data_IF_274562812867
#
_entry.id   IF_274562812867
#
_cell.length_a   1.000
_cell.length_b   1.000
_cell.length_c   1.000
_cell.angle_alpha   90.00
_cell.angle_beta   90.00
_cell.angle_gamma   90.00
#
_symmetry.space_group_name_H-M   'P 1'
#
loop_
_entity.id
_entity.type
_entity.pdbx_description
1 polymer ?
#
# COMPACT_ATOMS: atom_id res chain seq x y z
N UNK A 1 -7.26 0.52 25.85
CA UNK A 1 -7.40 0.40 24.39
C UNK A 1 -8.17 -0.67 24.20
N UNK A 2 -9.84 0.02 23.34
CA UNK A 2 -10.05 -1.74 23.05
C UNK A 2 -9.47 -1.41 21.39
N UNK A 3 -9.31 -3.21 21.19
CA UNK A 3 -9.24 -3.55 19.95
C UNK A 3 -10.12 -3.54 19.03
N UNK A 4 -10.35 -2.78 17.79
CA UNK A 4 -11.11 -2.60 16.70
C UNK A 4 -11.30 -4.56 16.39
N UNK A 5 -12.25 -4.98 16.91
CA UNK A 5 -12.64 -6.63 16.30
C UNK A 5 -12.50 -5.98 14.56
N UNK A 6 -11.77 -6.43 13.65
CA UNK A 6 -12.45 -6.19 12.49
C UNK A 6 -12.97 -7.46 12.39
N UNK A 7 -14.50 -7.37 11.92
CA UNK A 7 -15.77 -7.84 11.85
C UNK A 7 -15.42 -8.68 10.68
N UNK A 8 -14.60 -9.77 10.58
CA UNK A 8 -14.92 -10.76 9.11
C UNK A 8 -15.86 -11.20 9.00
N UNK A 9 -16.30 -11.86 7.85
CA UNK A 9 -17.87 -13.02 7.98
C UNK A 9 -17.35 -14.30 8.75
N UNK A 10 -18.05 -15.02 9.25
CA UNK A 10 -18.36 -15.85 10.12
C UNK A 10 -17.55 -17.35 9.32
N UNK A 11 -17.74 -17.04 8.00
CA UNK A 11 -16.18 -18.20 7.52
C UNK A 11 -15.16 -18.04 7.92
N UNK A 12 -15.00 -16.89 7.36
CA UNK A 12 -13.44 -16.41 7.49
C UNK A 12 -12.74 -17.05 8.61
N UNK A 13 -13.53 -16.48 10.04
CA UNK A 13 -12.88 -16.48 11.10
C UNK A 13 -12.93 -18.23 11.40
N UNK A 14 -13.97 -19.03 11.15
CA UNK A 14 -14.21 -20.15 11.30
C UNK A 14 -12.30 -20.99 10.30
N UNK A 15 -12.27 -20.77 9.16
CA UNK A 15 -11.18 -20.76 8.63
C UNK A 15 -9.93 -20.69 8.88
N UNK A 16 -9.64 -19.49 9.78
CA UNK A 16 -8.55 -19.06 10.40
C UNK A 16 -8.60 -20.07 11.52
N UNK A 17 -9.58 -20.46 12.47
CA UNK A 17 -9.71 -21.29 13.73
C UNK A 17 -9.38 -22.49 13.19
N UNK A 18 -9.11 -22.97 12.10
CA UNK A 18 -9.35 -24.74 11.31
C UNK A 18 -7.82 -24.47 10.54
N UNK A 19 -7.35 -23.46 10.87
CA UNK A 19 -5.92 -23.69 9.85
C UNK A 19 -5.63 -24.14 8.52
N UNK A 20 -7.32 -23.98 7.74
CA UNK A 20 -7.68 -24.41 6.06
C UNK A 20 -6.73 -22.95 5.38
N UNK A 21 -6.18 -23.37 4.42
CA UNK A 21 -5.28 -22.78 3.55
C UNK A 21 -6.90 -22.19 3.64
N UNK A 22 -6.68 -20.27 2.57
CA UNK A 22 -7.72 -19.55 1.91
C UNK A 22 -7.59 -20.41 0.78
N UNK A 23 -8.37 -21.07 0.74
CA UNK A 23 -8.82 -22.18 -1.04
C UNK A 23 -8.77 -21.21 -2.20
N UNK A 24 -9.42 -19.29 -1.97
CA UNK A 24 -9.84 -18.75 -3.17
C UNK A 24 -8.54 -17.62 -3.04
N UNK A 25 -7.55 -17.45 -2.52
CA UNK A 25 -6.77 -16.47 -2.21
C UNK A 25 -7.45 -14.55 -2.08
N UNK A 26 -7.17 -13.68 -2.26
CA UNK A 26 -7.46 -12.20 -2.07
C UNK A 26 -7.90 -11.83 -2.91
N UNK A 27 -8.98 -11.82 -3.45
CA UNK A 27 -9.79 -11.28 -4.27
C UNK A 27 -9.42 -9.28 -4.49
N UNK A 28 -9.25 -8.96 -5.67
CA UNK A 28 -9.96 -7.37 -6.10
C UNK A 28 -10.93 -6.83 -5.04
N UNK A 29 -11.92 -7.59 -4.79
CA UNK A 29 -12.99 -6.56 -4.05
C UNK A 29 -12.76 -6.84 -2.93
N UNK A 30 -11.64 -8.21 -2.00
CA UNK A 30 -11.58 -7.84 -0.82
C UNK A 30 -10.36 -6.41 -0.48
N UNK A 31 -8.95 -6.32 -1.38
CA UNK A 31 -8.27 -5.33 -1.32
C UNK A 31 -9.26 -4.06 -1.25
N UNK A 32 -10.31 -3.33 -2.30
CA UNK A 32 -11.45 -2.49 -2.49
C UNK A 32 -11.91 -2.34 -0.68
N UNK A 33 -12.53 -3.34 -0.35
CA UNK A 33 -13.40 -3.83 0.74
C UNK A 33 -11.93 -3.37 2.50
N UNK A 34 -11.03 -3.58 1.93
CA UNK A 34 -9.82 -3.37 2.77
C UNK A 34 -9.54 -1.91 3.22
N UNK A 35 -9.07 -0.93 1.77
CA UNK A 35 -8.97 0.14 1.59
C UNK A 35 -10.19 0.85 2.01
N UNK A 36 -11.21 0.59 1.81
CA UNK A 36 -12.58 1.21 2.14
C UNK A 36 -13.04 1.35 3.88
N UNK A 37 -12.15 0.31 4.53
CA UNK A 37 -12.86 -0.17 5.61
C UNK A 37 -11.60 0.91 6.62
N UNK A 38 -10.08 0.81 6.03
CA UNK A 38 -9.21 1.97 6.73
C UNK A 38 -9.60 3.74 6.53
N UNK A 39 -9.95 3.60 5.47
CA UNK A 39 -10.40 5.10 5.23
C UNK A 39 -12.06 5.74 6.04
N UNK A 40 -13.16 5.01 6.62
CA UNK A 40 -14.13 4.61 7.12
C UNK A 40 -13.71 5.09 8.64
N UNK A 41 -12.39 3.98 8.85
CA UNK A 41 -11.53 4.04 10.27
C UNK A 41 -11.33 5.46 10.35
N UNK A 42 -11.26 6.21 9.76
CA UNK A 42 -10.20 7.37 9.46
C UNK A 42 -8.83 7.45 9.58
N UNK A 43 -8.49 6.14 9.70
CA UNK A 43 -6.75 6.27 9.58
C UNK A 43 -5.92 7.14 8.72
N UNK A 44 -4.82 8.06 9.60
CA UNK A 44 -4.15 8.92 8.77
C UNK A 44 -2.97 8.48 7.67
N UNK A 45 -3.92 7.90 6.42
CA UNK A 45 -2.98 7.52 5.06
C UNK A 45 -3.13 8.92 3.90
N UNK A 46 -2.28 8.85 3.01
CA UNK A 46 -2.67 9.82 2.28
C UNK A 46 -3.37 9.09 0.93
N UNK A 47 -4.45 9.24 1.16
CA UNK A 47 -5.61 8.21 0.51
C UNK A 47 -5.65 8.59 -1.04
N UNK A 48 -4.80 9.90 -1.82
CA UNK A 48 -4.40 10.20 -3.29
C UNK A 48 -3.14 9.43 -3.63
N UNK A 49 -2.01 8.89 -2.79
CA UNK A 49 -1.06 8.28 -3.11
C UNK A 49 -1.94 6.62 -3.07
N UNK A 50 -2.46 6.52 -2.34
CA UNK A 50 -2.81 5.04 -2.39
C UNK A 50 -3.46 4.60 -3.19
N UNK A 51 -4.80 5.74 -3.88
CA UNK A 51 -5.22 5.29 -5.00
C UNK A 51 -5.05 5.55 -5.95
N UNK A 52 -3.22 5.86 -6.00
CA UNK A 52 -2.52 6.24 -7.31
C UNK A 52 -2.46 4.96 -7.95
N UNK A 53 -2.66 4.81 -9.34
CA UNK A 53 -2.20 3.66 -9.98
C UNK A 53 -1.04 3.77 -10.40
N UNK A 54 0.37 3.13 -9.67
CA UNK A 54 1.88 3.11 -10.36
C UNK A 54 1.83 2.39 -11.63
N UNK A 55 0.91 1.40 -12.01
CA UNK A 55 1.08 0.44 -12.95
C UNK A 55 -0.38 0.05 -13.74
N UNK A 56 -0.34 0.25 -14.69
CA UNK A 56 -2.40 -0.14 -15.66
C UNK A 56 -2.00 -1.56 -16.36
N UNK A 57 -0.97 -2.30 -16.24
CA UNK A 57 -0.79 -3.24 -16.59
C UNK A 57 -0.86 -4.56 -16.08
N UNK A 58 -1.10 -5.59 -16.25
CA UNK A 58 -0.82 -7.07 -15.74
C UNK A 58 0.69 -7.11 -16.49
N UNK A 59 1.42 -7.11 -15.05
CA UNK A 59 2.66 -7.63 -15.79
C UNK A 59 2.96 -9.02 -15.21
N UNK A 60 3.79 -9.74 -16.61
CA UNK A 60 3.59 -11.16 -16.98
C UNK A 60 4.82 -11.18 -16.61
N UNK A 61 5.93 -11.38 -15.14
CA UNK A 61 7.18 -12.52 -14.27
C UNK A 61 7.40 -10.56 -13.83
N UNK A 62 8.29 -11.39 -12.32
CA UNK A 62 9.10 -11.23 -11.31
C UNK A 62 10.17 -10.30 -12.09
N UNK A 63 10.85 -10.85 -12.97
CA UNK A 63 11.92 -9.45 -13.71
C UNK A 63 11.37 -8.73 -14.31
N UNK A 64 9.81 -8.56 -14.47
CA UNK A 64 9.44 -7.24 -15.40
C UNK A 64 8.95 -6.38 -13.57
N UNK A 65 8.48 -7.06 -12.84
CA UNK A 65 7.75 -6.01 -12.00
C UNK A 65 8.94 -6.06 -11.11
N UNK A 66 10.13 -6.56 -11.30
CA UNK A 66 11.77 -5.87 -10.44
C UNK A 66 11.99 -4.24 -10.94
N UNK A 67 12.03 -4.41 -12.40
CA UNK A 67 11.86 -3.39 -13.17
C UNK A 67 11.11 -1.96 -12.88
N UNK A 68 9.78 -2.34 -12.92
CA UNK A 68 8.61 -1.32 -12.64
C UNK A 68 9.25 -0.72 -11.36
N UNK A 69 9.48 -2.00 -9.90
CA UNK A 69 9.71 -1.27 -8.89
C UNK A 69 10.91 -0.22 -8.58
N UNK A 70 11.78 -0.62 -9.40
CA UNK A 70 13.15 0.38 -9.29
C UNK A 70 12.38 1.55 -9.63
N UNK A 71 11.87 1.98 -10.36
CA UNK A 71 11.51 3.41 -10.59
C UNK A 71 11.18 3.94 -9.33
N UNK A 72 10.13 3.78 -8.56
CA UNK A 72 9.41 4.27 -7.41
C UNK A 72 10.02 5.10 -6.51
N UNK A 73 9.23 5.74 -6.21
CA UNK A 73 9.49 6.28 -4.77
C UNK A 73 9.92 5.07 -3.74
N UNK A 74 10.91 6.01 -3.12
CA UNK A 74 10.84 5.24 -1.43
C UNK A 74 9.66 4.81 -0.40
N UNK A 75 9.11 3.79 -0.37
CA UNK A 75 8.31 3.81 0.76
C UNK A 75 7.65 2.09 1.34
N UNK A 76 6.86 1.82 1.58
CA UNK A 76 5.88 0.50 1.68
C UNK A 76 4.83 0.32 0.30
N UNK A 77 4.71 -0.71 -0.15
CA UNK A 77 3.54 -1.05 -1.06
C UNK A 77 2.79 -2.30 -0.66
N UNK A 78 1.88 -2.01 -1.24
CA UNK A 78 0.43 -3.58 -1.07
C UNK A 78 0.80 -3.73 -2.59
N UNK A 79 1.07 -4.69 -2.99
CA UNK A 79 0.99 -5.49 -4.05
C UNK A 79 -0.15 -6.69 -3.81
N UNK A 80 -0.62 -6.65 -5.36
CA UNK A 80 -1.77 -7.21 -5.64
C UNK A 80 -1.58 -8.20 -7.07
N UNK A 81 -1.32 -9.46 -6.52
CA UNK A 81 -0.04 -10.15 -7.82
C UNK A 81 -1.35 -11.92 -7.55
N UNK A 82 -1.41 -12.57 -8.57
CA UNK A 82 -1.69 -14.04 -8.76
C UNK A 82 -0.35 -15.39 -9.20
N UNK A 83 -0.42 -16.00 -8.52
CA UNK A 83 0.06 -17.46 -8.73
C UNK A 83 -0.90 -18.17 -9.51
N UNK A 84 -0.69 -18.38 -10.82
CA UNK A 84 -1.93 -18.65 -12.02
C UNK A 84 -3.35 -18.35 -11.64
N UNK A 85 -4.22 -18.86 -10.94
CA UNK A 85 -5.62 -18.57 -10.74
C UNK A 85 -5.82 -18.04 -9.80
N UNK A 86 -4.85 -18.11 -8.55
CA UNK A 86 -4.96 -17.79 -7.01
C UNK A 86 -4.14 -15.98 -6.63
N UNK A 87 -5.02 -15.90 -6.33
CA UNK A 87 -4.57 -13.88 -5.94
C UNK A 87 -4.04 -14.25 -4.26
N UNK A 88 -3.03 -13.14 -4.47
CA UNK A 88 -2.07 -12.86 -2.92
C UNK A 88 -2.22 -11.48 -3.27
N UNK A 89 -2.26 -10.84 -1.37
CA UNK A 89 -1.47 -10.01 -1.37
C UNK A 89 -0.40 -9.71 -0.23
N UNK A 90 0.55 -8.88 -0.52
CA UNK A 90 1.54 -8.54 0.20
C UNK A 90 2.14 -7.60 0.21
N UNK A 91 3.38 -7.33 0.90
CA UNK A 91 3.55 -5.86 1.25
C UNK A 91 5.17 -6.13 0.95
N UNK A 92 5.42 -5.00 0.06
CA UNK A 92 6.93 -3.86 -0.32
C UNK A 92 7.31 -3.03 0.20
N UNK A 93 8.52 -3.12 0.84
CA UNK A 93 9.66 -2.40 0.88
C UNK A 93 10.55 -1.80 -0.10
N UNK A 94 10.78 -0.48 -0.59
CA UNK A 94 11.94 -0.05 -1.46
C UNK A 94 12.61 0.94 -0.46
N UNK A 95 13.57 0.51 -0.11
CA UNK A 95 14.83 2.04 0.84
C UNK A 95 15.13 2.90 -0.10
N UNK A 96 15.60 2.83 -1.01
CA UNK A 96 16.76 3.27 -2.18
C UNK A 96 17.00 2.78 -3.29
N UNK A 97 17.29 3.57 -4.50
CA UNK A 97 17.45 2.93 -5.44
C UNK A 97 18.52 1.97 -5.32
N UNK A 98 19.55 1.79 -4.82
CA UNK A 98 20.57 1.14 -4.74
C UNK A 98 20.46 -0.18 -3.72
N UNK A 99 19.66 -0.57 -3.39
CA UNK A 99 19.17 -1.21 -2.37
C UNK A 99 18.29 -2.50 -3.06
N UNK A 100 17.91 -4.01 -2.61
CA UNK A 100 17.21 -5.04 -3.25
C UNK A 100 16.05 -4.50 -2.30
N UNK A 101 14.97 -4.85 -3.58
CA UNK A 101 13.72 -4.65 -3.17
C UNK A 101 13.44 -5.79 -2.06
N UNK A 102 12.66 -5.41 -0.86
CA UNK A 102 12.49 -6.52 0.21
C UNK A 102 10.91 -6.75 -0.03
N UNK A 103 10.53 -7.54 0.55
CA UNK A 103 8.95 -7.92 0.73
C UNK A 103 8.65 -8.72 2.12
N UNK A 104 7.64 -8.39 2.41
CA UNK A 104 7.09 -9.31 3.55
C UNK A 104 6.20 -10.22 3.17
N UNK A 105 6.85 -11.76 3.19
CA UNK A 105 6.19 -13.09 3.12
C UNK A 105 6.01 -13.86 4.24
N UNK A 106 5.44 -15.13 4.33
CA UNK A 106 5.31 -15.87 5.51
C UNK A 106 4.86 -15.17 6.96
N UNK A 107 4.19 -16.12 7.52
CA UNK A 107 3.81 -16.03 9.08
C UNK A 107 5.09 -17.03 9.42
N UNK A 108 5.82 -16.60 10.59
CA UNK A 108 6.11 -17.34 11.67
C UNK A 108 5.94 -16.29 13.05
N UNK A 109 5.15 -17.32 13.78
CA UNK A 109 4.68 -17.27 14.95
C UNK A 109 5.81 -16.93 16.06
N UNK A 110 6.87 -17.47 16.08
CA UNK A 110 8.07 -17.58 16.92
C UNK A 110 8.72 -15.99 16.73
N UNK A 111 8.48 -15.48 15.56
CA UNK A 111 9.20 -14.26 15.34
C UNK A 111 8.31 -12.87 15.98
N UNK A 112 9.48 -11.65 16.07
CA UNK A 112 8.76 -10.69 16.38
C UNK A 112 9.37 -9.59 15.79
N UNK A 113 8.74 -8.81 14.70
CA UNK A 113 7.65 -9.09 14.55
C UNK A 113 7.17 -10.88 13.36
N UNK A 114 5.78 -11.25 13.68
CA UNK A 114 6.07 -12.70 13.04
C UNK A 114 5.73 -12.83 11.96
N UNK A 115 6.70 -11.43 11.30
CA UNK A 115 6.59 -11.88 9.65
C UNK A 115 8.12 -12.21 8.84
N UNK A 116 7.85 -12.45 8.26
CA UNK A 116 9.48 -12.75 7.32
C UNK A 116 9.97 -11.83 6.22
N UNK A 117 11.28 -11.13 6.45
CA UNK A 117 11.71 -10.36 5.31
C UNK A 117 12.36 -10.93 4.23
N UNK A 118 12.19 -10.78 3.15
CA UNK A 118 12.77 -11.34 2.33
C UNK A 118 12.98 -10.57 0.83
N UNK A 119 14.05 -11.23 0.01
CA UNK A 119 14.19 -10.09 -1.16
C UNK A 119 13.40 -11.10 -2.42
N UNK A 120 12.60 -9.52 -3.18
CA UNK A 120 11.91 -9.81 -4.28
C UNK A 120 12.47 -10.92 -4.96
N UNK A 121 13.48 -11.31 -5.44
CA UNK A 121 14.02 -11.77 -6.03
C UNK A 121 13.86 -13.53 -5.76
N UNK A 122 13.56 -13.78 -4.08
CA UNK A 122 13.35 -14.93 -4.11
C UNK A 122 11.73 -15.61 -4.38
N UNK A 123 10.92 -14.47 -4.74
CA UNK A 123 9.21 -14.68 -4.56
C UNK A 123 8.73 -15.84 -5.59
N UNK A 124 9.50 -15.46 -7.33
CA UNK A 124 9.57 -16.75 -7.99
C UNK A 124 8.37 -16.79 -8.24
N UNK A 125 7.30 -17.00 -7.68
CA UNK A 125 5.66 -17.46 -7.90
C UNK A 125 4.81 -16.77 -8.59
N UNK A 126 4.70 -15.31 -8.69
CA UNK A 126 4.27 -14.54 -9.36
C UNK A 126 3.96 -14.49 -11.21
N UNK A 127 3.08 -15.33 -11.47
CA UNK A 127 2.70 -14.78 -12.47
C UNK A 127 2.13 -13.91 -13.12
N UNK A 128 1.53 -12.90 -12.42
CA UNK A 128 0.46 -11.80 -13.14
C UNK A 128 0.68 -10.69 -11.68
N UNK A 129 0.86 -9.16 -11.69
CA UNK A 129 0.97 -8.05 -11.31
C UNK A 129 -0.45 -7.17 -11.14
N UNK A 130 -1.57 -7.37 -10.50
CA UNK A 130 -2.13 -6.60 -11.04
C UNK A 130 -2.47 -4.85 -10.58
N UNK A 131 -1.72 -4.80 -9.14
CA UNK A 131 -2.03 -3.80 -8.64
C UNK A 131 -0.53 -3.53 -7.68
N UNK A 132 -0.25 -2.00 -7.46
CA UNK A 132 1.16 -1.74 -6.80
C UNK A 132 0.63 -0.26 -6.16
N UNK A 133 0.11 -0.39 -4.94
CA UNK A 133 -0.89 0.81 -4.10
C UNK A 133 0.63 1.32 -3.34
N UNK A 134 1.02 2.67 -2.94
CA UNK A 134 1.74 3.00 -1.78
C UNK A 134 1.13 3.70 -0.74
N UNK A 135 1.68 2.98 0.01
CA UNK A 135 0.88 3.59 1.62
C UNK A 135 1.99 4.75 2.10
N UNK A 136 1.24 5.42 2.36
CA UNK A 136 1.82 6.59 2.68
C UNK A 136 1.35 7.67 4.06
N UNK A 137 2.38 7.80 4.75
CA UNK A 137 1.53 8.93 5.96
C UNK A 137 1.10 10.45 5.27
N UNK A 138 -0.01 11.21 5.87
CA UNK A 138 -0.49 12.43 5.41
C UNK A 138 0.58 13.56 5.11
N UNK A 139 1.12 14.19 4.40
CA UNK A 139 1.94 15.39 4.39
C UNK A 139 1.84 16.67 5.64
N UNK A 140 2.10 16.83 6.57
CA UNK A 140 1.99 18.00 7.30
C UNK A 140 1.79 19.23 6.38
N UNK A 141 0.33 19.30 6.06
CA UNK A 141 -0.02 21.08 4.90
C UNK A 141 0.75 22.02 6.13
N UNK A 142 1.64 22.39 4.62
CA UNK A 142 2.92 23.37 5.08
C UNK A 142 2.52 24.76 5.60
N UNK A 143 2.17 25.54 6.63
CA UNK A 143 1.42 26.49 6.64
C UNK A 143 1.09 27.84 5.85
N UNK A 144 -0.39 27.81 5.22
CA UNK A 144 -0.23 28.68 4.11
C UNK A 144 0.77 30.15 4.75
N UNK A 145 1.14 30.43 4.26
CA UNK A 145 2.00 31.89 4.51
C UNK A 145 0.99 33.00 3.83
N UNK A 146 0.08 33.74 5.13
CA UNK A 146 -0.76 34.34 4.67
C UNK A 146 -0.45 35.47 3.87
N UNK A 147 -1.13 35.71 2.78
CA UNK A 147 -0.89 36.72 1.19
C UNK A 147 -0.58 37.51 1.83
N UNK A 148 0.28 38.41 1.60
CA UNK A 148 0.72 39.94 2.31
C UNK A 148 -0.40 40.91 1.62
N UNK A 149 -1.14 41.62 2.04
CA UNK A 149 -2.28 42.66 1.63
C UNK A 149 -1.50 43.48 0.86
N UNK A 150 -1.94 43.54 -0.68
CA UNK A 150 -0.91 44.51 -1.36
C UNK A 150 -1.47 45.94 -0.91
N UNK A 151 -1.04 46.69 0.23
CA UNK A 151 -1.41 48.27 0.60
C UNK A 151 -1.36 49.03 -0.55
N UNK A 152 -2.39 48.90 -1.54
CA UNK A 152 -3.15 50.16 -2.63
C UNK A 152 -2.22 51.83 -1.75
N UNK A 153 -0.96 52.01 -2.29
CA UNK A 153 -1.34 52.98 -2.13
C UNK A 153 -1.44 54.03 -3.17
N UNK A 154 -2.24 54.75 -1.81
CA UNK A 154 -3.19 56.25 -2.20
C UNK A 154 -2.60 56.77 -2.72
N UNK A 155 -2.50 57.56 -4.12
CA UNK A 155 -1.91 58.66 -4.30
C UNK A 155 -2.95 59.87 -3.79
N UNK A 156 -2.17 60.59 -2.50
CA UNK A 156 -2.67 62.07 -2.74
C UNK A 156 -2.21 62.79 -3.85
N UNK A 157 -3.38 63.22 -4.57
CA UNK A 157 -3.72 64.66 -5.71
C UNK A 157 -3.63 65.63 -4.60
N UNK A 158 -2.81 66.73 -5.00
CA UNK A 158 -2.55 68.19 -4.63
C UNK A 158 -3.08 68.81 -5.86
N UNK A 159 -4.45 69.31 -5.72
CA UNK A 159 -4.88 70.62 -6.02
C UNK A 159 -6.15 70.87 -5.78
#
# INVERSE_FOLDING_TARGET
MKSAELNYPTQQQELLKQGKPFAGGVLARDIDAFFNFIRAENVPLDYVELFKVYHDKSMLSEVLMEKAVWGLPPGYYIVHAAEDIIEHCFTLIIRDPSDPVMFYDGYHERDYPPVILEQLTILGWPTNMYALCRVVLPRPKRPRRPKKKSSKKTKLSRN
#
